data_IF_630634423405
#
_entry.id   IF_630634423405
#
_cell.length_a   1.000
_cell.length_b   1.000
_cell.length_c   1.000
_cell.angle_alpha   90.00
_cell.angle_beta   90.00
_cell.angle_gamma   90.00
#
_symmetry.space_group_name_H-M   'P 1'
#
loop_
_entity.id
_entity.type
_entity.pdbx_description
1 polymer ?
#
# COMPACT_ATOMS: atom_id res chain seq x y z
N UNK A 1 -2.64 37.01 -11.48
CA UNK A 1 -0.69 37.02 -10.57
C UNK A 1 -1.14 36.73 -9.30
N UNK A 2 -1.65 37.46 -8.39
CA UNK A 2 -1.32 37.34 -6.53
C UNK A 2 -2.09 36.27 -6.27
N UNK A 3 -3.32 36.09 -6.53
CA UNK A 3 -3.56 34.67 -6.09
C UNK A 3 -2.72 33.20 -6.73
N UNK A 4 -2.05 32.96 -7.82
CA UNK A 4 -1.15 32.22 -7.62
C UNK A 4 0.04 32.18 -6.91
N UNK A 5 0.38 33.02 -6.68
CA UNK A 5 1.59 33.32 -5.71
C UNK A 5 1.38 33.17 -4.31
N UNK A 6 0.31 33.27 -3.57
CA UNK A 6 -0.35 33.53 -2.49
C UNK A 6 -0.48 31.87 -2.01
N UNK A 7 -1.03 31.08 -3.57
CA UNK A 7 -1.44 29.64 -3.26
C UNK A 7 -0.42 28.48 -3.43
N UNK A 8 1.20 29.13 -4.44
CA UNK A 8 2.07 28.51 -3.99
C UNK A 8 3.05 28.20 -2.99
N UNK A 9 3.12 30.00 -1.98
CA UNK A 9 3.24 29.53 -1.00
C UNK A 9 2.86 29.25 0.39
N UNK A 10 1.26 29.49 0.21
CA UNK A 10 0.80 28.19 1.08
C UNK A 10 1.06 26.99 0.68
N UNK A 11 1.05 26.49 -0.30
CA UNK A 11 1.76 24.73 -0.90
C UNK A 11 2.91 24.47 -0.43
N UNK A 12 3.73 25.33 -0.35
CA UNK A 12 5.48 25.32 0.30
C UNK A 12 5.49 25.27 1.89
N UNK A 13 4.16 26.24 2.40
CA UNK A 13 4.16 26.49 3.55
C UNK A 13 3.82 25.33 4.57
N UNK A 14 3.26 24.60 3.59
CA UNK A 14 1.85 23.29 4.64
C UNK A 14 3.09 22.29 3.76
N UNK A 15 4.04 22.26 3.34
CA UNK A 15 5.38 21.15 2.93
C UNK A 15 4.48 20.53 1.88
N UNK A 16 3.64 20.87 1.10
CA UNK A 16 3.18 20.20 -0.10
C UNK A 16 3.84 19.51 -1.09
N UNK A 17 5.43 20.41 -1.13
CA UNK A 17 6.11 20.22 -1.80
C UNK A 17 7.06 19.22 -1.45
N UNK A 18 7.04 18.43 -0.42
CA UNK A 18 7.30 17.67 -0.20
C UNK A 18 6.69 16.34 -0.80
N UNK A 19 5.48 16.42 -0.49
CA UNK A 19 4.36 15.54 -0.68
C UNK A 19 4.50 15.15 -2.16
N UNK A 20 4.47 16.12 -2.85
CA UNK A 20 4.99 15.98 -4.58
C UNK A 20 5.60 15.66 -5.02
N UNK A 21 7.14 16.01 -4.34
CA UNK A 21 8.57 14.96 -5.03
C UNK A 21 8.01 13.39 -3.94
N UNK A 22 8.01 13.47 -3.22
CA UNK A 22 7.78 12.00 -2.56
C UNK A 22 6.78 11.40 -3.70
N UNK A 23 5.27 11.73 -3.91
CA UNK A 23 4.26 10.82 -4.74
C UNK A 23 5.34 10.91 -5.96
N UNK A 24 5.87 11.79 -7.17
CA UNK A 24 6.72 11.56 -8.35
C UNK A 24 7.65 10.71 -8.30
N UNK A 25 8.25 10.63 -6.98
CA UNK A 25 9.79 9.68 -7.00
C UNK A 25 9.09 8.05 -6.41
N UNK A 26 8.25 8.13 -5.63
CA UNK A 26 7.51 6.99 -5.42
C UNK A 26 6.90 6.05 -6.84
N UNK A 27 6.36 7.03 -7.86
CA UNK A 27 6.12 6.94 -9.06
C UNK A 27 7.41 6.02 -9.91
N UNK A 28 8.65 7.16 -10.40
CA UNK A 28 9.49 6.37 -10.87
C UNK A 28 9.96 4.89 -10.17
N UNK A 29 10.42 5.14 -8.78
CA UNK A 29 10.89 3.88 -7.97
C UNK A 29 9.32 2.53 -8.45
N UNK A 30 8.27 2.56 -8.35
CA UNK A 30 7.64 1.92 -8.44
C UNK A 30 7.62 1.26 -9.91
N UNK A 31 7.78 2.36 -11.07
CA UNK A 31 8.31 2.39 -12.42
C UNK A 31 9.69 0.98 -12.45
N UNK A 32 11.35 1.29 -11.90
CA UNK A 32 12.03 0.61 -11.93
C UNK A 32 11.71 -1.14 -11.06
N UNK A 33 11.06 -1.00 -10.20
CA UNK A 33 10.45 -2.10 -9.54
C UNK A 33 10.20 -2.95 -10.29
N UNK A 34 8.87 -2.74 -11.13
CA UNK A 34 8.19 -3.44 -12.55
C UNK A 34 9.32 -3.23 -13.28
N UNK A 35 10.19 -3.23 -13.89
CA UNK A 35 10.88 -3.05 -14.85
C UNK A 35 11.92 -3.97 -14.71
N UNK A 36 12.19 -4.39 -12.87
CA UNK A 36 13.49 -5.05 -12.55
C UNK A 36 12.37 -6.25 -12.84
N UNK A 37 11.43 -6.60 -12.38
CA UNK A 37 10.34 -8.11 -12.04
C UNK A 37 10.45 -8.35 -13.76
N UNK A 38 10.44 -7.55 -14.59
CA UNK A 38 10.22 -8.21 -16.41
C UNK A 38 11.61 -8.75 -16.52
N UNK A 39 12.50 -7.64 -16.03
CA UNK A 39 13.93 -8.55 -16.26
C UNK A 39 14.35 -9.80 -15.77
N UNK A 40 13.67 -10.06 -14.45
CA UNK A 40 14.31 -11.18 -13.89
C UNK A 40 13.44 -12.55 -13.94
N UNK A 41 12.60 -12.46 -14.21
CA UNK A 41 10.93 -13.19 -14.00
C UNK A 41 10.76 -13.40 -15.43
N UNK A 42 10.34 -14.96 -15.99
CA UNK A 42 9.52 -14.96 -17.23
C UNK A 42 8.32 -14.65 -17.33
N UNK A 43 8.39 -14.00 -18.46
CA UNK A 43 7.21 -13.32 -19.38
C UNK A 43 5.73 -14.19 -19.11
N UNK A 44 5.82 -15.66 -19.19
CA UNK A 44 4.37 -16.27 -18.67
C UNK A 44 4.30 -16.40 -17.21
N UNK A 45 5.46 -16.35 -16.57
CA UNK A 45 5.05 -17.15 -15.09
C UNK A 45 4.98 -15.66 -14.26
N UNK A 46 5.33 -14.15 -14.81
CA UNK A 46 5.16 -12.84 -14.32
C UNK A 46 3.70 -12.93 -14.88
N UNK A 47 2.92 -12.90 -15.79
CA UNK A 47 1.80 -12.46 -16.18
C UNK A 47 1.24 -13.41 -15.15
N UNK A 48 0.87 -14.89 -14.72
CA UNK A 48 0.52 -15.16 -13.81
C UNK A 48 0.80 -14.71 -12.32
N UNK A 49 1.48 -13.86 -11.83
CA UNK A 49 1.36 -13.08 -10.41
C UNK A 49 0.47 -11.64 -11.06
N UNK A 50 0.93 -11.04 -12.19
CA UNK A 50 0.47 -9.75 -12.54
C UNK A 50 -1.17 -10.09 -12.36
N UNK A 51 -1.94 -10.89 -13.46
CA UNK A 51 -3.24 -11.48 -12.68
C UNK A 51 -3.70 -11.87 -11.93
N UNK A 52 -3.31 -12.27 -10.49
CA UNK A 52 -3.69 -12.66 -9.66
C UNK A 52 -3.97 -11.19 -8.62
N UNK A 53 -2.54 -10.24 -9.26
CA UNK A 53 -2.32 -8.81 -8.36
C UNK A 53 -3.43 -7.77 -8.83
N UNK A 54 -3.93 -8.18 -10.50
CA UNK A 54 -5.02 -7.60 -10.54
C UNK A 54 -6.18 -7.46 -9.71
N UNK A 55 -6.45 -8.57 -9.71
CA UNK A 55 -7.43 -8.83 -8.90
C UNK A 55 -7.81 -8.51 -7.02
N UNK A 56 -6.17 -8.74 -6.51
CA UNK A 56 -6.03 -8.03 -5.29
C UNK A 56 -5.88 -6.11 -5.48
N UNK A 57 -5.23 -5.75 -6.52
CA UNK A 57 -5.65 -4.50 -6.54
C UNK A 57 -6.92 -3.73 -6.98
N UNK A 58 -8.10 -4.63 -7.21
CA UNK A 58 -9.50 -4.47 -6.92
C UNK A 58 -9.74 -4.52 -5.27
N UNK A 59 -9.55 -5.38 -4.43
CA UNK A 59 -9.93 -5.63 -3.21
C UNK A 59 -8.89 -5.09 -2.34
N UNK A 60 -7.86 -4.43 -2.72
CA UNK A 60 -7.18 -3.65 -1.56
C UNK A 60 -7.49 -2.67 -0.61
N UNK A 61 -8.68 -1.27 -1.99
CA UNK A 61 -9.14 -0.46 -1.55
C UNK A 61 -10.67 -1.10 -0.04
N UNK A 62 -10.83 -2.48 -0.15
CA UNK A 62 -11.82 -2.72 0.67
C UNK A 62 -10.92 -3.34 1.92
N UNK A 63 -10.14 -3.33 2.13
CA UNK A 63 -9.18 -2.83 3.35
C UNK A 63 -9.70 -2.38 4.78
N UNK A 64 -9.80 -2.82 5.70
CA UNK A 64 -10.57 -2.56 7.21
C UNK A 64 -11.66 -1.95 6.31
N UNK A 65 -12.70 -2.49 5.43
CA UNK A 65 -14.01 -1.54 4.86
C UNK A 65 -13.77 -0.51 5.00
N UNK A 66 -12.85 0.18 4.34
CA UNK A 66 -12.77 1.33 3.95
C UNK A 66 -12.91 2.46 5.49
N UNK A 67 -12.62 1.99 6.47
CA UNK A 67 -12.51 2.55 7.67
C UNK A 67 -11.51 3.55 8.03
N UNK A 68 -10.67 3.79 7.34
CA UNK A 68 -9.58 4.74 6.73
C UNK A 68 -9.83 6.05 6.86
N UNK A 69 -10.79 6.09 5.87
CA UNK A 69 -11.31 7.18 4.97
C UNK A 69 -11.87 7.53 6.05
N UNK A 70 -12.93 7.20 7.27
CA UNK A 70 -13.65 7.55 8.10
C UNK A 70 -12.36 8.14 9.50
N UNK A 71 -11.77 7.61 9.56
CA UNK A 71 -10.58 8.35 10.64
C UNK A 71 -10.34 9.38 10.05
N UNK A 72 -9.78 9.81 8.35
CA UNK A 72 -9.62 11.16 8.05
C UNK A 72 -10.68 12.09 8.27
N UNK A 73 -11.62 12.05 8.17
CA UNK A 73 -12.93 12.54 8.19
C UNK A 73 -13.48 12.65 9.91
N UNK A 74 -13.43 12.03 10.57
CA UNK A 74 -13.44 12.29 11.70
C UNK A 74 -12.95 12.64 12.40
N UNK A 75 -11.73 12.33 12.54
CA UNK A 75 -10.31 12.81 13.51
C UNK A 75 -9.89 13.80 13.01
N UNK A 76 -9.97 14.38 11.62
CA UNK A 76 -9.78 16.10 11.62
C UNK A 76 -10.90 16.86 12.33
N UNK A 77 -12.11 16.70 12.85
CA UNK A 77 -13.19 17.13 13.55
C UNK A 77 -12.91 17.31 14.51
N UNK A 78 -12.18 16.34 15.59
CA UNK A 78 -11.58 16.06 16.79
C UNK A 78 -10.72 17.19 17.13
N UNK A 79 -10.63 17.93 18.81
CA UNK A 79 -9.64 18.42 18.84
C UNK A 79 -8.64 18.16 20.19
N UNK A 80 -9.36 17.56 20.75
CA UNK A 80 -8.51 16.29 21.52
C UNK A 80 -7.97 15.31 21.33
N UNK A 81 -6.51 15.48 21.67
CA UNK A 81 -5.55 14.75 21.21
C UNK A 81 -5.89 12.83 21.94
N UNK A 82 -6.26 13.31 23.06
CA UNK A 82 -6.37 11.58 23.45
C UNK A 82 -7.78 10.95 22.87
N UNK A 83 -8.84 11.96 22.20
CA UNK A 83 -9.70 11.48 21.33
C UNK A 83 -9.39 11.26 20.07
N UNK A 84 -8.57 11.70 19.39
CA UNK A 84 -7.75 11.57 18.22
C UNK A 84 -7.26 10.38 18.12
N UNK A 85 -6.29 9.72 19.50
CA UNK A 85 -5.29 8.34 19.67
C UNK A 85 -6.44 7.51 20.09
N UNK A 86 -7.46 7.30 20.70
CA UNK A 86 -9.05 6.37 21.46
C UNK A 86 -9.26 6.13 19.54
N UNK A 87 -9.57 7.14 18.79
CA UNK A 87 -10.31 7.36 17.38
C UNK A 87 -9.49 5.93 16.41
N UNK A 88 -8.04 6.46 16.79
CA UNK A 88 -7.00 5.94 15.76
C UNK A 88 -6.92 4.39 16.24
N UNK A 89 -7.04 4.28 17.25
CA UNK A 89 -6.59 2.59 17.96
C UNK A 89 -8.34 2.11 17.72
N UNK A 90 -9.22 2.78 18.17
CA UNK A 90 -10.86 1.86 17.55
C UNK A 90 -10.59 1.79 16.16
N UNK A 91 -10.02 2.57 15.08
CA UNK A 91 -10.06 1.62 13.44
C UNK A 91 -8.75 1.36 13.21
N UNK A 92 -8.15 1.13 14.26
CA UNK A 92 -6.65 0.41 13.97
C UNK A 92 -6.98 -1.46 13.85
N UNK A 93 -7.58 -1.65 15.17
CA UNK A 93 -8.03 -2.31 15.98
C UNK A 93 -9.02 -3.07 14.65
N UNK A 94 -10.23 -2.60 14.81
CA UNK A 94 -11.36 -2.97 14.05
C UNK A 94 -10.98 -3.10 12.61
N UNK A 95 -10.11 -2.23 11.96
CA UNK A 95 -9.80 -2.29 10.79
C UNK A 95 -9.12 -3.79 10.28
N UNK A 96 -8.14 -3.70 11.24
CA UNK A 96 -7.04 -4.75 10.78
C UNK A 96 -8.07 -6.32 11.21
N UNK A 97 -8.77 -6.63 12.23
CA UNK A 97 -9.94 -7.72 12.25
C UNK A 97 -10.59 -7.75 11.17
N UNK A 98 -11.06 -6.78 10.65
CA UNK A 98 -11.94 -7.10 8.81
C UNK A 98 -11.15 -7.80 7.69
N UNK A 99 -9.97 -6.66 7.59
CA UNK A 99 -8.67 -6.90 6.46
C UNK A 99 -8.22 -8.10 6.84
N UNK A 100 -8.15 -8.87 8.23
CA UNK A 100 -7.91 -10.26 8.35
C UNK A 100 -9.08 -11.54 8.03
N UNK A 101 -10.52 -10.81 8.09
CA UNK A 101 -11.32 -12.11 7.81
C UNK A 101 -11.27 -11.91 6.14
N UNK A 102 -11.06 -10.54 5.79
CA UNK A 102 -11.32 -10.42 4.10
C UNK A 102 -10.37 -11.24 3.65
N UNK A 103 -9.38 -11.16 3.89
CA UNK A 103 -7.37 -11.58 3.64
C UNK A 103 -8.00 -13.53 3.85
N UNK A 104 -8.56 -14.10 4.96
CA UNK A 104 -8.58 -15.39 5.24
C UNK A 104 -10.03 -15.49 3.91
N UNK A 105 -10.99 -15.15 3.93
CA UNK A 105 -11.86 -15.72 3.07
C UNK A 105 -10.80 -15.61 1.23
N UNK A 106 -10.30 -14.52 1.22
CA UNK A 106 -9.82 -14.51 -0.04
C UNK A 106 -8.97 -15.77 -0.20
N UNK A 107 -8.33 -16.02 0.45
CA UNK A 107 -7.49 -17.22 0.92
C UNK A 107 -8.09 -18.60 0.70
N UNK A 108 -9.56 -18.71 1.26
CA UNK A 108 -9.78 -19.84 1.22
C UNK A 108 -10.82 -20.19 -0.17
N UNK A 109 -11.42 -19.28 -0.65
CA UNK A 109 -11.87 -18.42 -1.74
C UNK A 109 -11.28 -19.29 -2.88
N UNK A 110 -9.84 -18.71 -3.26
CA UNK A 110 -9.17 -18.98 -4.32
C UNK A 110 -8.71 -20.74 -4.30
N UNK A 111 -9.25 -21.65 -3.46
CA UNK A 111 -9.12 -22.73 -3.94
C UNK A 111 -10.40 -23.37 -4.68
N UNK A 112 -11.45 -22.70 -4.82
CA UNK A 112 -12.94 -22.71 -5.24
C UNK A 112 -13.59 -22.72 -6.19
N UNK A 113 -12.94 -20.78 -6.49
CA UNK A 113 -13.20 -20.38 -7.39
C UNK A 113 -12.12 -20.91 -8.77
N UNK A 114 -12.71 -21.18 -9.71
CA UNK A 114 -11.69 -21.58 -11.08
C UNK A 114 -11.27 -20.40 -11.56
N UNK A 115 -10.02 -19.90 -11.92
CA UNK A 115 -9.59 -19.03 -12.72
C UNK A 115 -9.31 -19.39 -14.41
N UNK A 116 -9.21 -18.13 -14.87
CA UNK A 116 -9.11 -18.17 -16.04
C UNK A 116 -7.58 -19.32 -16.37
N UNK A 117 -6.37 -18.63 -15.17
CA UNK A 117 -5.34 -19.23 -15.06
C UNK A 117 -4.88 -19.90 -14.20
N UNK A 118 -4.99 -21.01 -13.90
CA UNK A 118 -5.46 -22.41 -13.03
C UNK A 118 -4.08 -21.55 -12.19
N UNK A 119 -2.85 -21.13 -12.38
CA UNK A 119 -1.46 -21.47 -12.08
C UNK A 119 -1.40 -19.72 -11.01
N UNK A 120 -2.53 -18.33 -11.39
CA UNK A 120 -2.93 -17.54 -10.52
C UNK A 120 -3.41 -17.84 -9.71
N UNK A 121 -4.34 -18.85 -9.41
CA UNK A 121 -4.79 -18.84 -8.14
C UNK A 121 -3.42 -19.59 -6.76
N UNK A 122 -2.22 -20.20 -6.98
CA UNK A 122 -1.36 -20.10 -6.16
C UNK A 122 -0.80 -18.97 -5.99
N UNK A 123 -0.52 -18.13 -6.94
CA UNK A 123 0.06 -16.64 -5.99
C UNK A 123 -1.49 -15.64 -5.63
N UNK A 124 -2.15 -15.64 -5.77
CA UNK A 124 -3.64 -14.79 -4.95
C UNK A 124 -3.87 -15.56 -3.90
N UNK A 125 -3.70 -16.99 -3.35
CA UNK A 125 -3.55 -16.66 -2.38
C UNK A 125 -1.64 -16.70 -1.52
N UNK A 126 -1.22 -16.50 -2.28
CA UNK A 126 0.37 -15.69 -1.42
C UNK A 126 -0.24 -14.18 -1.47
N UNK A 127 -0.73 -13.70 -1.97
CA UNK A 127 -1.21 -12.43 -2.51
C UNK A 127 -2.19 -12.24 -1.32
N UNK A 128 -3.11 -12.67 -0.78
CA UNK A 128 -3.76 -12.49 0.26
C UNK A 128 -3.40 -11.81 1.26
N UNK A 129 -2.48 -12.03 1.17
CA UNK A 129 -1.42 -11.56 2.89
C UNK A 129 -1.19 -10.05 2.30
N UNK A 130 -1.16 -9.77 1.56
CA UNK A 130 -1.06 -8.40 0.78
C UNK A 130 -2.12 -7.32 1.77
N UNK A 131 -3.01 -7.86 1.56
CA UNK A 131 -4.35 -7.01 2.11
C UNK A 131 -4.01 -6.78 3.35
N UNK A 132 -3.28 -7.11 4.45
CA UNK A 132 -3.15 -6.87 5.59
C UNK A 132 -1.86 -5.77 5.38
N UNK A 133 -0.52 -6.06 4.29
CA UNK A 133 0.30 -5.20 4.31
C UNK A 133 -0.01 -3.67 3.96
N UNK A 134 -0.87 -3.80 2.96
CA UNK A 134 -1.18 -2.74 2.45
C UNK A 134 -2.14 -1.93 3.75
N UNK A 135 -3.53 -2.39 4.62
CA UNK A 135 -4.00 -1.64 5.30
C UNK A 135 -2.88 -0.89 6.61
N UNK A 136 -2.12 -1.58 6.82
CA UNK A 136 -1.15 -1.44 7.66
C UNK A 136 -0.44 0.29 7.20
N UNK A 137 0.26 -0.04 6.06
CA UNK A 137 0.74 1.04 5.37
C UNK A 137 -0.14 2.54 5.55
N UNK A 138 -1.21 1.60 4.70
CA UNK A 138 -2.85 3.11 4.55
C UNK A 138 -2.86 3.60 5.90
N UNK A 139 -2.95 3.00 6.79
CA UNK A 139 -3.79 3.61 8.09
C UNK A 139 -2.55 4.20 8.87
N UNK A 140 -1.61 4.32 8.52
CA UNK A 140 -0.22 5.11 9.17
C UNK A 140 0.05 6.37 8.23
N UNK A 141 -0.15 6.43 7.15
CA UNK A 141 -0.20 7.30 5.94
C UNK A 141 -1.28 8.60 5.96
N UNK A 142 -2.43 7.53 6.58
CA UNK A 142 -3.76 8.47 7.11
C UNK A 142 -3.62 9.36 8.31
N UNK A 143 -2.73 8.88 9.53
CA UNK A 143 -2.48 9.14 10.59
C UNK A 143 -1.47 10.33 10.87
N UNK A 144 -0.11 10.41 9.93
CA UNK A 144 0.40 11.00 9.47
C UNK A 144 -0.01 12.39 8.69
N UNK A 145 -1.07 12.35 7.86
CA UNK A 145 -1.94 13.22 6.93
C UNK A 145 -2.90 13.81 8.05
N UNK A 146 -3.49 13.89 8.91
CA UNK A 146 -4.50 14.06 10.34
C UNK A 146 -3.66 14.58 10.93
N UNK A 147 -2.03 14.55 11.41
CA UNK A 147 -1.17 15.55 12.70
C UNK A 147 -0.28 16.59 11.44
N UNK A 148 -1.21 16.77 10.16
CA UNK A 148 -0.47 17.31 9.19
C UNK A 148 1.05 17.22 9.03
N UNK A 149 1.56 15.94 9.50
CA UNK A 149 3.05 15.97 9.40
C UNK A 149 3.35 15.21 7.93
N UNK A 150 3.13 15.94 7.17
CA UNK A 150 3.28 16.08 5.59
C UNK A 150 5.15 15.40 5.29
N UNK A 151 6.08 15.97 5.81
CA UNK A 151 7.40 14.98 6.01
C UNK A 151 7.10 13.54 5.64
N UNK A 152 6.72 13.35 7.37
CA UNK A 152 6.81 12.00 7.60
C UNK A 152 5.80 10.93 6.71
N UNK A 153 4.63 11.67 5.97
CA UNK A 153 4.09 10.59 5.14
C UNK A 153 4.75 10.97 3.65
N UNK A 154 5.24 12.03 3.39
CA UNK A 154 6.18 11.77 2.37
C UNK A 154 7.54 10.83 2.36
N UNK A 155 8.44 10.73 4.09
CA UNK A 155 9.43 9.64 4.12
C UNK A 155 8.41 8.54 3.80
N UNK A 156 7.37 8.12 4.30
CA UNK A 156 7.16 6.71 4.84
C UNK A 156 6.87 6.11 3.09
N UNK A 157 5.97 7.04 2.36
CA UNK A 157 5.68 6.68 0.61
C UNK A 157 6.82 6.47 -0.13
N UNK A 158 8.19 7.18 -0.21
CA UNK A 158 9.41 7.16 -0.83
C UNK A 158 10.01 6.08 -0.11
N UNK A 159 9.95 5.88 1.27
CA UNK A 159 10.85 4.84 2.05
C UNK A 159 10.22 3.15 1.72
N UNK A 160 8.38 3.28 1.69
CA UNK A 160 7.71 1.79 1.12
C UNK A 160 8.19 1.04 -0.51
N UNK A 161 8.29 2.55 -1.31
CA UNK A 161 8.69 2.13 -2.82
C UNK A 161 10.24 1.94 -2.97
N UNK A 162 10.97 2.43 -2.50
CA UNK A 162 12.63 2.40 -2.26
C UNK A 162 12.38 0.66 -1.64
N UNK A 163 12.29 0.21 -0.70
CA UNK A 163 11.95 -0.73 -0.16
C UNK A 163 11.52 -2.01 -1.00
N UNK A 164 10.61 -1.47 -1.79
CA UNK A 164 10.16 -2.73 -2.75
C UNK A 164 11.02 -2.58 -4.15
N UNK A 165 11.79 -1.85 -4.39
CA UNK A 165 12.87 -1.74 -5.18
C UNK A 165 13.77 -2.56 -4.80
N UNK A 166 14.43 -2.58 -3.75
CA UNK A 166 15.38 -3.65 -3.18
C UNK A 166 14.65 -5.04 -2.73
N UNK A 167 13.64 -5.29 -2.35
CA UNK A 167 12.98 -6.72 -2.06
C UNK A 167 12.49 -7.19 -3.64
N UNK A 168 12.49 -6.30 -4.29
CA UNK A 168 11.95 -7.05 -5.62
C UNK A 168 13.34 -7.46 -6.45
N UNK A 169 14.06 -6.52 -6.74
CA UNK A 169 15.88 -7.28 -7.10
C UNK A 169 16.08 -8.42 -6.04
N UNK A 170 16.13 -7.99 -4.87
CA UNK A 170 16.95 -9.31 -4.20
C UNK A 170 15.87 -10.34 -4.41
N UNK A 171 14.65 -10.79 -3.40
CA UNK A 171 13.68 -11.83 -4.00
C UNK A 171 13.82 -12.22 -5.44
N UNK A 172 13.05 -11.20 -6.30
CA UNK A 172 12.89 -12.03 -7.71
C UNK A 172 14.19 -12.60 -8.47
N UNK A 173 15.85 -12.30 -7.97
CA UNK A 173 16.64 -12.57 -8.03
C UNK A 173 16.49 -14.17 -7.76
N UNK A 174 16.84 -14.23 -6.45
CA UNK A 174 16.91 -15.59 -5.93
C UNK A 174 15.82 -16.69 -6.25
N UNK A 175 14.77 -15.65 -6.08
CA UNK A 175 13.11 -16.62 -6.04
C UNK A 175 12.31 -16.63 -7.12
N UNK A 176 12.77 -15.88 -7.62
CA UNK A 176 11.97 -15.28 -9.40
C UNK A 176 10.30 -15.33 -9.16
N UNK A 177 9.42 -15.61 -9.59
CA UNK A 177 8.03 -14.97 -9.50
C UNK A 177 7.27 -15.31 -7.90
N UNK A 178 7.75 -16.21 -7.01
CA UNK A 178 7.61 -16.44 -5.80
C UNK A 178 7.99 -15.11 -5.01
N UNK A 179 9.55 -14.74 -5.30
CA UNK A 179 10.14 -13.85 -4.82
C UNK A 179 9.65 -12.54 -4.82
N UNK A 180 9.51 -12.18 -6.39
CA UNK A 180 8.24 -10.85 -6.27
C UNK A 180 7.37 -10.76 -5.96
N UNK A 181 6.53 -12.41 -5.85
CA UNK A 181 5.15 -11.90 -4.69
C UNK A 181 5.48 -11.68 -3.37
N UNK A 182 6.13 -12.21 -2.75
CA UNK A 182 6.86 -12.23 -1.26
C UNK A 182 7.55 -10.49 -1.23
N UNK A 183 7.74 -9.55 -2.36
CA UNK A 183 8.41 -8.69 -2.22
C UNK A 183 7.37 -7.64 -1.97
N UNK A 184 6.45 -7.72 -2.65
CA UNK A 184 4.98 -7.22 -2.53
C UNK A 184 4.50 -7.60 -1.24
N UNK A 185 4.77 -8.21 -0.75
CA UNK A 185 3.68 -8.28 0.53
C UNK A 185 4.75 -7.76 1.75
N UNK A 186 6.07 -8.29 2.00
CA UNK A 186 6.85 -7.91 2.89
C UNK A 186 7.32 -6.17 2.80
N UNK A 187 7.39 -5.73 1.67
CA UNK A 187 7.54 -4.03 1.51
C UNK A 187 6.92 -3.20 2.28
N UNK A 188 5.48 -3.23 2.25
CA UNK A 188 4.61 -2.46 2.87
C UNK A 188 4.78 -2.58 4.42
N UNK A 189 4.99 -4.30 4.78
CA UNK A 189 5.29 -4.38 6.19
C UNK A 189 6.52 -3.96 6.78
N UNK A 190 7.04 -4.03 6.07
CA UNK A 190 8.93 -3.45 6.35
C UNK A 190 8.73 -2.25 6.80
N UNK A 191 8.03 -1.18 6.27
CA UNK A 191 8.04 0.34 5.86
C UNK A 191 7.66 0.95 6.89
N UNK A 192 7.87 0.08 8.63
CA UNK A 192 7.24 1.07 9.80
C UNK A 192 8.38 0.21 11.28
#
# INVERSE_FOLDING_TARGET
MKNLKHFFKGFIDRKGNYVFVATVSARILSLLASIIALKLIDATDLGYVIYALNIMTFLIPLSGLGIQQGLLRFGAQLNSVTEKKALFSFVFKKGLIFTLILSAAIFILSYFIPLEFPQSAYFLRWLSALLISMYLLEIIKVQFRLEHNNKKFAYIEIFYNFLLVIAVFVLGYFFKEMGYTIALILAPLLTF
#
